data_IF_826369873768
#
_entry.id   IF_826369873768
#
_cell.length_a   1.000
_cell.length_b   1.000
_cell.length_c   1.000
_cell.angle_alpha   90.00
_cell.angle_beta   90.00
_cell.angle_gamma   90.00
#
_symmetry.space_group_name_H-M   'P 1'
#
loop_
_entity.id
_entity.type
_entity.pdbx_description
1 polymer ?
#
# COMPACT_ATOMS: atom_id res chain seq x y z
N UNK A 1 -3.27 22.85 -6.20
CA UNK A 1 -4.75 21.90 -5.73
C UNK A 1 -4.12 20.48 -5.52
N UNK A 2 -4.82 20.27 -3.98
CA UNK A 2 -4.25 18.67 -3.81
C UNK A 2 -5.44 17.77 -4.48
N UNK A 3 -4.40 16.70 -5.01
CA UNK A 3 -5.27 15.32 -5.82
C UNK A 3 -6.05 14.46 -4.69
N UNK A 4 -7.14 14.00 -5.67
CA UNK A 4 -8.06 12.66 -4.90
C UNK A 4 -7.48 11.47 -4.94
N UNK A 5 -8.07 10.28 -4.39
CA UNK A 5 -8.06 9.34 -4.76
C UNK A 5 -8.57 8.75 -5.23
N UNK A 6 -9.31 9.27 -6.28
CA UNK A 6 -9.96 8.62 -7.49
C UNK A 6 -9.18 9.14 -8.45
N UNK A 7 -8.19 10.59 -8.16
CA UNK A 7 -7.38 10.70 -9.24
C UNK A 7 -6.07 10.82 -9.47
N UNK A 8 -5.66 10.04 -7.90
CA UNK A 8 -4.19 9.01 -8.08
C UNK A 8 -4.77 7.86 -9.02
N UNK A 9 -6.26 7.30 -8.62
CA UNK A 9 -6.17 5.91 -9.15
C UNK A 9 -6.24 6.12 -10.46
N UNK A 10 -7.15 6.83 -11.17
CA UNK A 10 -7.11 7.57 -12.39
C UNK A 10 -5.97 7.37 -13.31
N UNK A 11 -4.86 7.93 -12.74
CA UNK A 11 -3.04 8.26 -13.07
C UNK A 11 -2.31 6.85 -13.05
N UNK A 12 -2.23 5.92 -12.03
CA UNK A 12 -1.90 4.51 -12.12
C UNK A 12 -2.41 3.44 -13.17
N UNK A 13 -4.53 4.06 -13.06
CA UNK A 13 -4.36 3.44 -14.40
C UNK A 13 -4.40 3.84 -16.18
N UNK A 14 -3.71 5.13 -16.28
CA UNK A 14 -3.65 5.40 -17.28
C UNK A 14 -2.24 4.62 -17.46
N UNK A 15 -1.32 5.00 -16.27
CA UNK A 15 0.04 3.83 -16.68
C UNK A 15 0.11 2.31 -16.95
N UNK A 16 -0.94 1.90 -16.05
CA UNK A 16 -1.21 0.24 -17.00
C UNK A 16 -1.57 0.25 -18.38
N UNK A 17 -2.39 1.37 -18.94
CA UNK A 17 -3.18 1.18 -20.04
C UNK A 17 -1.96 1.27 -21.05
N UNK A 18 -1.03 2.53 -20.98
CA UNK A 18 -0.03 3.27 -21.48
C UNK A 18 0.89 1.55 -21.65
N UNK A 19 1.25 0.54 -20.80
CA UNK A 19 2.27 -0.13 -20.94
C UNK A 19 1.67 -1.45 -20.99
N UNK A 20 0.10 -1.52 -21.02
CA UNK A 20 -0.59 -2.87 -21.21
C UNK A 20 -0.15 -3.82 -20.34
N UNK A 21 -0.09 -3.63 -19.10
CA UNK A 21 0.33 -4.54 -17.67
C UNK A 21 -0.61 -5.80 -18.11
N UNK A 22 -1.94 -5.72 -18.31
CA UNK A 22 -3.03 -6.78 -18.48
C UNK A 22 -2.76 -7.89 -19.47
N UNK A 23 -1.99 -7.15 -20.71
CA UNK A 23 -1.78 -7.99 -21.83
C UNK A 23 -0.32 -8.79 -21.55
N UNK A 24 0.54 -7.87 -20.80
CA UNK A 24 1.90 -8.38 -20.37
C UNK A 24 2.21 -8.56 -19.19
N UNK A 25 1.38 -9.95 -18.28
CA UNK A 25 1.64 -10.86 -17.74
C UNK A 25 1.31 -9.59 -16.00
N UNK A 26 1.64 -8.15 -15.91
CA UNK A 26 1.86 -7.37 -14.96
C UNK A 26 0.39 -7.12 -14.21
N UNK A 27 -0.66 -8.11 -14.45
CA UNK A 27 -1.75 -8.30 -13.51
C UNK A 27 -1.71 -9.88 -12.87
N UNK A 28 -0.89 -10.32 -13.55
CA UNK A 28 -0.31 -11.49 -12.19
C UNK A 28 0.11 -11.17 -11.19
N UNK A 29 -0.92 -11.84 -9.73
CA UNK A 29 -0.88 -11.29 -8.70
C UNK A 29 0.30 -11.52 -8.46
N UNK A 30 1.39 -13.02 -8.64
CA UNK A 30 2.26 -13.44 -7.89
C UNK A 30 3.54 -12.58 -8.34
N UNK A 31 3.53 -12.10 -9.53
CA UNK A 31 4.35 -11.01 -9.85
C UNK A 31 4.03 -9.26 -9.11
N UNK A 32 3.02 -8.79 -9.45
CA UNK A 32 2.74 -8.01 -8.19
C UNK A 32 2.84 -7.79 -6.71
N UNK A 33 2.84 -8.81 -6.29
CA UNK A 33 3.59 -9.17 -4.97
C UNK A 33 4.91 -8.98 -4.92
N UNK A 34 5.59 -9.66 -6.62
CA UNK A 34 7.10 -9.79 -6.39
C UNK A 34 7.24 -8.23 -6.03
N UNK A 35 7.11 -7.36 -6.88
CA UNK A 35 7.48 -6.03 -7.29
C UNK A 35 6.97 -5.08 -5.69
N UNK A 36 6.09 -5.66 -4.89
CA UNK A 36 6.14 -5.26 -3.81
C UNK A 36 7.01 -5.01 -3.05
N UNK A 37 7.61 -6.50 -2.77
CA UNK A 37 8.49 -7.18 -2.17
C UNK A 37 10.10 -6.16 -2.31
N UNK A 38 10.34 -6.13 -3.72
CA UNK A 38 11.23 -5.01 -4.13
C UNK A 38 10.63 -3.62 -3.57
N UNK A 39 10.05 -3.03 -3.94
CA UNK A 39 9.77 -1.47 -3.20
C UNK A 39 9.81 -1.58 -1.52
N UNK A 40 9.29 -2.38 -0.83
CA UNK A 40 9.39 -2.59 0.27
C UNK A 40 10.91 -2.83 0.89
N UNK A 41 11.34 -3.66 0.50
CA UNK A 41 13.25 -3.73 0.46
C UNK A 41 13.60 -2.16 0.90
N UNK A 42 13.52 -2.05 -0.44
CA UNK A 42 14.20 -0.18 -0.47
C UNK A 42 13.75 0.96 0.67
N UNK A 43 12.72 0.64 0.83
CA UNK A 43 12.00 1.57 1.45
C UNK A 43 12.59 0.70 3.13
N UNK A 44 12.76 -0.19 3.19
CA UNK A 44 13.36 -0.85 4.65
C UNK A 44 14.92 -0.49 4.69
N UNK A 45 15.67 -0.18 3.50
CA UNK A 45 17.25 0.12 3.13
C UNK A 45 17.01 1.38 3.37
N UNK A 46 16.37 2.68 2.89
CA UNK A 46 16.00 3.80 3.40
C UNK A 46 16.12 4.37 4.10
N UNK A 47 15.15 3.40 5.14
CA UNK A 47 15.27 3.83 6.64
C UNK A 47 16.26 3.70 7.98
N UNK A 48 16.35 1.93 7.39
CA UNK A 48 17.60 1.40 8.35
C UNK A 48 19.32 2.07 7.88
N UNK A 49 19.35 2.44 6.89
CA UNK A 49 20.72 3.40 6.51
C UNK A 49 20.57 4.61 6.60
N UNK A 50 19.64 5.35 7.59
CA UNK A 50 19.49 6.83 7.43
C UNK A 50 19.66 7.37 6.33
N UNK A 51 18.92 6.78 5.17
CA UNK A 51 18.48 7.83 3.92
C UNK A 51 18.05 8.95 4.06
N UNK A 52 18.12 10.17 2.89
CA UNK A 52 17.87 11.43 3.32
C UNK A 52 15.75 11.22 3.73
N UNK A 53 14.88 11.80 3.98
CA UNK A 53 13.50 11.87 4.15
C UNK A 53 13.16 11.91 2.50
N UNK A 54 13.11 12.44 1.40
CA UNK A 54 13.53 12.60 -0.02
C UNK A 54 12.82 11.20 -0.41
N UNK A 55 14.36 10.44 -0.33
CA UNK A 55 14.55 9.28 -0.82
C UNK A 55 12.92 8.25 -0.29
N UNK A 56 13.29 8.48 1.41
CA UNK A 56 11.63 7.99 2.38
C UNK A 56 10.86 7.95 1.75
N UNK A 57 10.31 9.25 0.84
CA UNK A 57 8.94 9.72 0.92
C UNK A 57 9.09 8.89 -0.89
N UNK A 58 10.12 9.20 -1.72
CA UNK A 58 9.88 8.37 -3.03
C UNK A 58 9.52 6.74 -2.86
N UNK A 59 10.49 5.79 -1.46
CA UNK A 59 10.05 4.60 -1.82
C UNK A 59 8.51 4.07 -1.20
N UNK A 60 8.32 5.32 -0.30
CA UNK A 60 6.98 5.05 0.45
C UNK A 60 5.75 5.55 -0.90
N UNK A 61 5.86 6.36 -1.51
CA UNK A 61 4.84 6.82 -2.57
C UNK A 61 4.99 5.43 -3.96
N UNK A 62 6.18 4.68 -4.25
CA UNK A 62 6.17 3.59 -4.72
C UNK A 62 5.56 2.20 -4.20
N UNK A 63 5.01 2.31 -2.62
CA UNK A 63 4.94 1.50 -2.58
C UNK A 63 2.55 1.70 -2.77
N UNK A 64 2.53 2.97 -2.53
CA UNK A 64 1.06 3.63 -2.84
C UNK A 64 0.88 3.18 -4.30
N UNK A 65 1.52 3.45 -5.16
CA UNK A 65 1.55 3.75 -6.38
C UNK A 65 1.17 1.81 -7.38
N UNK A 66 1.97 0.83 -6.42
CA UNK A 66 2.00 -0.31 -6.55
C UNK A 66 0.67 -0.90 -5.72
N UNK A 67 0.28 -0.50 -4.66
CA UNK A 67 -1.24 -0.72 -3.99
C UNK A 67 -2.16 -0.79 -4.76
N UNK A 68 -2.43 0.60 -5.31
CA UNK A 68 -3.48 1.15 -6.41
C UNK A 68 -3.61 0.25 -7.52
N UNK A 69 -2.27 -0.04 -8.43
CA UNK A 69 -2.27 -0.87 -9.09
C UNK A 69 -2.44 -2.41 -8.98
N UNK A 70 -2.54 -2.83 -7.53
CA UNK A 70 -3.10 -4.32 -7.14
C UNK A 70 -4.28 -4.02 -7.08
N UNK A 71 -5.44 -3.08 -6.99
CA UNK A 71 -6.79 -2.86 -7.16
C UNK A 71 -7.07 -2.63 -8.30
N UNK A 72 -6.35 -1.99 -9.58
CA UNK A 72 -6.72 -1.87 -10.91
C UNK A 72 -6.74 -3.48 -11.35
N UNK A 73 -5.44 -4.22 -10.87
CA UNK A 73 -5.06 -5.75 -11.51
C UNK A 73 -6.53 -6.77 -10.82
N UNK A 74 -7.33 -6.16 -9.50
CA UNK A 74 -8.09 -7.38 -8.81
C UNK A 74 -9.09 -6.92 -9.61
N UNK A 75 -9.17 -5.94 -10.05
CA UNK A 75 -11.15 -5.16 -9.94
C UNK A 75 -11.50 -5.11 -8.78
N UNK A 76 -10.66 -4.33 -7.29
CA UNK A 76 -11.58 -4.28 -6.22
C UNK A 76 -11.49 -2.78 -6.27
N UNK A 77 -12.87 -2.06 -5.80
CA UNK A 77 -13.17 -0.98 -5.12
C UNK A 77 -12.23 -0.74 -3.79
N UNK A 78 -11.10 -0.13 -3.76
CA UNK A 78 -10.31 -0.18 -2.12
C UNK A 78 -10.60 1.09 -1.76
N UNK A 79 -10.77 2.32 -2.34
CA UNK A 79 -11.87 2.70 -1.93
C UNK A 79 -12.49 2.42 -0.64
N UNK A 80 -13.46 1.72 -1.51
CA UNK A 80 -14.83 0.94 -0.47
C UNK A 80 -14.24 0.49 0.91
N UNK A 81 -12.85 -0.73 0.64
CA UNK A 81 -12.64 -1.57 1.42
C UNK A 81 -11.85 -0.67 2.39
N UNK A 82 -11.12 0.28 2.26
CA UNK A 82 -10.48 1.07 2.59
C UNK A 82 -11.32 1.74 3.46
N UNK A 83 -12.54 2.80 3.03
CA UNK A 83 -13.57 3.25 4.65
C UNK A 83 -14.02 2.27 5.14
N UNK A 84 -14.25 0.95 4.97
CA UNK A 84 -14.77 -0.03 5.53
C UNK A 84 -13.82 -0.65 6.25
N UNK A 85 -12.84 -0.87 6.01
CA UNK A 85 -11.70 -1.46 7.04
C UNK A 85 -11.37 -0.52 8.40
N UNK A 86 -11.40 1.16 7.52
CA UNK A 86 -11.04 2.09 8.75
C UNK A 86 -11.55 2.21 10.05
N UNK A 87 -13.15 2.15 9.26
CA UNK A 87 -14.50 2.38 10.58
C UNK A 87 -14.04 1.13 11.27
N UNK A 88 -13.75 0.04 10.86
CA UNK A 88 -13.78 -1.19 11.60
C UNK A 88 -12.60 -0.81 12.84
N UNK A 89 -11.31 -0.63 12.31
CA UNK A 89 -10.18 -0.67 13.32
C UNK A 89 -10.33 0.62 14.06
N UNK A 90 -11.06 2.09 13.60
CA UNK A 90 -10.72 3.06 14.83
C UNK A 90 -12.09 2.20 16.27
N UNK A 91 -12.42 1.27 15.79
CA UNK A 91 -13.32 0.71 17.39
C UNK A 91 -12.69 0.07 17.81
N UNK A 92 -11.39 -0.75 17.51
CA UNK A 92 -10.62 -1.95 18.11
C UNK A 92 -9.67 -0.97 19.39
N UNK A 93 -9.10 -1.80 20.80
CA UNK A 93 -8.95 -0.94 21.80
C UNK A 93 -7.56 -1.30 21.24
N UNK A 94 -6.89 0.02 21.88
CA UNK A 94 -4.98 0.31 21.80
C UNK A 94 -4.67 -0.38 22.64
N UNK A 95 -3.69 -1.94 22.23
CA UNK A 95 -2.64 -2.30 22.87
C UNK A 95 -1.24 -1.84 23.47
N UNK A 96 -0.67 -1.51 24.61
CA UNK A 96 0.94 -1.57 24.19
C UNK A 96 1.62 -2.80 24.55
N UNK A 97 2.35 -2.62 23.36
CA UNK A 97 3.44 -4.05 23.22
C UNK A 97 5.09 -3.66 23.20
N UNK A 98 5.70 -3.89 23.20
CA UNK A 98 7.18 -3.77 23.62
C UNK A 98 8.15 -2.87 22.32
N UNK A 99 7.30 -3.32 21.16
CA UNK A 99 8.03 -1.56 20.04
C UNK A 99 6.99 -0.69 19.55
N UNK A 100 5.74 -0.88 20.58
CA UNK A 100 5.09 0.44 20.70
C UNK A 100 3.47 0.05 20.91
N UNK A 101 2.64 1.25 20.66
CA UNK A 101 1.16 1.04 20.58
C UNK A 101 0.51 0.07 18.86
N UNK A 102 0.09 -0.87 19.57
CA UNK A 102 -1.21 -1.97 18.32
C UNK A 102 -2.24 -1.34 18.89
N UNK A 103 -3.06 -1.37 17.51
CA UNK A 103 -4.67 -0.61 17.64
C UNK A 103 -4.77 -2.55 17.19
N UNK A 104 -5.29 -3.46 17.76
CA UNK A 104 -5.78 -5.25 17.95
C UNK A 104 -7.26 -5.34 18.15
N UNK A 105 -7.91 -6.84 18.00
CA UNK A 105 -8.92 -7.41 19.03
C UNK A 105 -8.08 -8.55 19.88
N UNK A 106 -6.48 -8.91 19.45
CA UNK A 106 -6.22 -10.00 20.26
C UNK A 106 -6.29 -9.63 21.85
N UNK A 107 -6.53 -10.02 22.48
CA UNK A 107 -6.61 -10.18 24.01
C UNK A 107 -5.28 -11.33 24.42
N UNK A 108 -4.49 -10.99 24.83
CA UNK A 108 -3.17 -11.54 25.45
C UNK A 108 -3.83 -12.60 26.47
N UNK A 109 -3.44 -14.09 26.36
CA UNK A 109 -3.92 -15.05 27.48
C UNK A 109 -3.79 -14.14 28.70
N UNK A 110 -4.35 -14.92 29.65
CA UNK A 110 -4.10 -14.85 31.04
C UNK A 110 -3.32 -15.41 31.63
#
# INVERSE_FOLDING_TARGET
MSQSFAQMLAGVRTFHEKHDFAGNNGHDMAYRLLLTMEELGELAECITKGKPQAERAEELADLLILTLGHAIAMGVDLEAAFDAKLAEVMQRPAIRGDLGVRVTRYEPPA
#
